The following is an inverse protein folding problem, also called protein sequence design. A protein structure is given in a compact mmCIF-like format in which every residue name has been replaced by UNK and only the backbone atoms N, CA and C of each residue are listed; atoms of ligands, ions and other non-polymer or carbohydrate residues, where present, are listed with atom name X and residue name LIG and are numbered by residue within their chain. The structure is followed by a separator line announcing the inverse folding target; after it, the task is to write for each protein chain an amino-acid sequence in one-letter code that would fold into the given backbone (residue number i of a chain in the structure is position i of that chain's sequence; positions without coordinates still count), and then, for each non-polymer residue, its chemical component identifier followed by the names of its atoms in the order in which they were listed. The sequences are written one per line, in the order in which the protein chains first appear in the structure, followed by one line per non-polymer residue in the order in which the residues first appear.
data_IF_700763079511
#
_entry.id   IF_700763079511
#
_cell.length_a   1.000
_cell.length_b   1.000
_cell.length_c   1.000
_cell.angle_alpha   90.00
_cell.angle_beta   90.00
_cell.angle_gamma   90.00
#
_symmetry.space_group_name_H-M   'P 1'
#
loop_
_entity.id
_entity.type
_entity.pdbx_description
1 polymer ?
#
# COMPACT_ATOMS: atom_id res chain seq x y z
N UNK A 1 -9.67 -1.71 17.60
CA UNK A 1 -8.84 -1.93 16.35
C UNK A 1 -9.24 -1.37 15.39
N UNK A 2 -8.59 -0.50 14.32
CA UNK A 2 -9.19 -0.09 13.62
C UNK A 2 -8.82 -0.90 12.43
N UNK A 3 -9.27 -1.59 12.09
CA UNK A 3 -8.93 -2.23 11.07
C UNK A 3 -8.80 -1.41 9.36
N UNK A 4 -7.56 -1.18 9.21
CA UNK A 4 -7.21 -0.30 8.05
C UNK A 4 -7.67 -1.83 6.90
N UNK A 5 -8.47 -0.72 6.37
CA UNK A 5 -8.56 -1.49 4.61
C UNK A 5 -7.42 -1.72 3.75
N UNK A 6 -6.11 -0.58 3.85
CA UNK A 6 -5.70 -1.17 3.12
C UNK A 6 -4.61 -2.31 3.38
N UNK A 7 -4.74 -2.45 4.73
CA UNK A 7 -3.88 -3.72 5.20
C UNK A 7 -4.58 -4.87 4.93
N UNK A 8 -5.86 -4.99 4.64
CA UNK A 8 -7.02 -6.00 4.46
C UNK A 8 -6.64 -6.40 2.95
N UNK A 9 -6.78 -5.31 2.37
CA UNK A 9 -6.63 -5.54 0.98
C UNK A 9 -4.88 -6.02 0.46
N UNK A 10 -4.45 -5.42 1.13
CA UNK A 10 -2.61 -6.06 0.88
C UNK A 10 -2.49 -7.18 1.45
N UNK A 11 -3.06 -7.28 2.37
CA UNK A 11 -3.40 -8.87 2.74
C UNK A 11 -4.11 -10.03 1.75
N UNK A 12 -4.67 -9.41 1.01
CA UNK A 12 -4.97 -10.20 -0.54
C UNK A 12 -4.30 -10.68 -1.49
N UNK A 13 -3.63 -9.69 -1.71
CA UNK A 13 -2.37 -9.63 -2.73
C UNK A 13 -1.15 -10.09 -2.03
N UNK A 14 -1.11 -10.80 -0.76
CA UNK A 14 0.08 -11.03 -0.03
C UNK A 14 1.44 -10.13 0.17
N UNK A 15 0.76 -8.77 0.23
CA UNK A 15 1.93 -7.78 0.78
C UNK A 15 1.35 -6.75 1.87
N UNK A 16 0.98 -7.32 3.24
CA UNK A 16 0.68 -7.03 4.29
C UNK A 16 1.60 -6.31 4.83
N UNK A 17 3.17 -6.58 4.41
CA UNK A 17 4.11 -5.91 5.07
C UNK A 17 4.34 -4.48 4.14
N UNK A 18 3.69 -4.32 3.31
CA UNK A 18 3.60 -2.75 2.61
C UNK A 18 2.35 -1.69 3.34
N UNK A 19 1.52 -2.25 4.18
CA UNK A 19 0.89 -1.44 4.86
C UNK A 19 1.05 -0.60 5.46
N UNK A 20 1.61 -0.48 6.32
CA UNK A 20 2.51 0.58 7.62
C UNK A 20 3.00 1.30 6.53
N UNK A 21 3.41 1.39 5.40
CA UNK A 21 4.42 1.95 4.34
C UNK A 21 3.07 3.47 3.83
N UNK A 22 2.42 2.16 3.25
CA UNK A 22 1.13 2.78 2.54
C UNK A 22 0.19 4.03 3.41
N UNK A 23 0.21 4.02 4.97
CA UNK A 23 -0.31 4.09 6.13
C UNK A 23 0.69 5.71 6.02
N UNK A 24 1.93 5.49 6.12
CA UNK A 24 3.26 6.18 6.57
C UNK A 24 2.97 7.47 5.52
N UNK A 25 2.44 6.83 4.01
CA UNK A 25 2.61 7.95 2.64
C UNK A 25 1.53 8.51 2.30
N UNK A 26 0.26 8.15 3.37
CA UNK A 26 -1.35 8.49 3.64
C UNK A 26 -1.52 8.27 2.63
N UNK A 27 -1.47 7.03 2.51
CA UNK A 27 -2.80 5.99 1.68
C UNK A 27 -3.34 4.99 2.67
N UNK A 28 -3.94 5.79 3.49
CA UNK A 28 -4.72 5.08 4.88
C UNK A 28 -6.61 4.48 3.98
N UNK A 29 -6.55 4.92 2.77
CA UNK A 29 -7.95 4.75 1.62
C UNK A 29 -7.62 4.24 0.78
N UNK A 30 -8.89 3.52 0.21
CA UNK A 30 -8.97 2.85 -1.15
C UNK A 30 -8.99 3.49 -2.40
N UNK A 31 -9.52 4.76 -2.00
CA UNK A 31 -9.70 5.76 -2.99
C UNK A 31 -8.32 6.75 -3.15
N UNK A 32 -7.40 6.85 -2.51
CA UNK A 32 -6.11 7.32 -2.45
C UNK A 32 -5.03 5.93 -3.01
N UNK A 33 -5.39 4.65 -2.99
CA UNK A 33 -4.76 3.90 -3.20
C UNK A 33 -4.84 3.20 -4.74
N UNK A 34 -6.09 3.84 -5.09
CA UNK A 34 -6.45 3.76 -7.05
C UNK A 34 -5.61 4.84 -7.58
N UNK A 35 -5.10 5.59 -7.17
CA UNK A 35 -4.00 6.72 -7.46
C UNK A 35 -2.56 6.65 -7.35
N UNK A 36 -2.09 5.13 -6.89
CA UNK A 36 -1.04 4.95 -6.54
C UNK A 36 -0.55 4.38 -8.23
N UNK A 37 0.52 5.17 -8.34
CA UNK A 37 1.37 4.59 -9.80
C UNK A 37 2.86 4.10 -9.37
N UNK A 38 3.74 4.01 -10.37
CA UNK A 38 5.00 3.80 -10.43
C UNK A 38 5.93 4.93 -9.50
N UNK A 39 5.72 6.21 -8.99
CA UNK A 39 6.52 7.12 -8.55
C UNK A 39 6.09 6.98 -6.91
N UNK A 40 4.32 6.27 -6.37
CA UNK A 40 4.10 6.37 -5.35
C UNK A 40 4.77 5.01 -4.73
N UNK A 41 4.94 4.04 -5.39
CA UNK A 41 5.41 2.67 -5.23
C UNK A 41 6.71 2.74 -4.81
N UNK A 42 7.15 3.93 -5.78
CA UNK A 42 8.83 4.34 -5.28
C UNK A 42 8.82 4.79 -4.07
N UNK A 43 8.15 5.94 -3.55
CA UNK A 43 7.80 6.48 -2.47
C UNK A 43 7.73 5.44 -1.25
N UNK A 44 7.11 4.85 -1.52
CA UNK A 44 5.98 3.86 -0.29
C UNK A 44 7.34 2.43 -0.43
N UNK A 45 8.24 2.54 -0.99
CA UNK A 45 9.65 1.64 -1.09
C UNK A 45 9.33 0.31 -1.37
N UNK A 46 8.40 0.35 -2.38
CA UNK A 46 7.81 -0.76 -3.09
C UNK A 46 8.82 -0.54 -4.18
N UNK A 47 10.07 -1.32 -4.22
CA UNK A 47 11.09 -1.31 -5.30
C UNK A 47 11.28 -2.50 -6.20
N UNK A 48 10.65 -3.95 -5.29
CA UNK A 48 10.29 -5.12 -5.96
C UNK A 48 9.60 -5.02 -7.11
N UNK A 49 10.46 -5.77 -8.73
CA UNK A 49 9.88 -5.86 -9.68
C UNK A 49 8.31 -6.86 -9.66
N UNK A 50 8.12 -7.94 -8.60
CA UNK A 50 7.33 -8.64 -8.22
C UNK A 50 6.26 -8.22 -7.45
N UNK A 51 6.72 -7.32 -7.21
CA UNK A 51 5.55 -6.46 -5.98
C UNK A 51 4.83 -5.25 -6.90
N UNK A 52 5.42 -4.88 -7.67
CA UNK A 52 4.66 -3.72 -8.83
C UNK A 52 3.43 -4.10 -9.63
#
# INVERSE_FOLDING_TARGET
MCTNIVYEWLKTLQLPQYAESFVDNGYDDLEVCKQIGDPDLDAIGVAVPHHR
#
